data_IF_485874899577
#
_entry.id   IF_485874899577
#
_cell.length_a   1.000
_cell.length_b   1.000
_cell.length_c   1.000
_cell.angle_alpha   90.00
_cell.angle_beta   90.00
_cell.angle_gamma   90.00
#
_symmetry.space_group_name_H-M   'P 1'
#
loop_
_entity.id
_entity.type
_entity.pdbx_description
1 polymer ?
#
# COMPACT_ATOMS: atom_id res chain seq x y z
N UNK A 1 -3.97 8.86 3.48
CA UNK A 1 -2.54 9.75 2.92
C UNK A 1 -2.46 10.75 4.44
N UNK A 2 -1.30 10.75 4.89
CA UNK A 2 -0.91 11.85 5.77
C UNK A 2 0.08 12.52 5.66
N UNK A 3 -0.38 14.07 5.41
CA UNK A 3 1.22 15.09 5.51
C UNK A 3 1.66 15.53 6.44
N UNK A 4 1.20 14.87 7.25
CA UNK A 4 2.16 15.38 8.40
C UNK A 4 3.50 14.36 8.70
N UNK A 5 2.83 13.27 8.78
CA UNK A 5 3.98 12.34 8.95
C UNK A 5 4.83 12.11 7.38
N UNK A 6 6.32 12.24 6.81
CA UNK A 6 6.30 12.22 5.56
C UNK A 6 7.33 11.10 5.96
N UNK A 7 7.55 9.88 4.41
CA UNK A 7 8.11 9.06 4.22
C UNK A 7 8.81 9.95 2.53
N UNK A 8 10.02 9.24 2.29
CA UNK A 8 10.87 9.92 1.14
C UNK A 8 10.29 11.14 0.71
N UNK A 9 10.45 11.98 1.72
CA UNK A 9 10.12 13.46 1.04
C UNK A 9 8.80 13.60 1.07
N UNK A 10 7.41 12.83 1.06
CA UNK A 10 6.52 12.94 0.71
C UNK A 10 5.50 12.61 1.47
N UNK A 11 4.45 13.42 1.32
CA UNK A 11 2.91 12.30 2.23
C UNK A 11 3.09 10.66 2.44
N UNK A 12 3.04 10.16 3.35
CA UNK A 12 2.77 9.04 3.68
C UNK A 12 1.48 8.28 3.47
N UNK A 13 1.46 6.88 3.36
CA UNK A 13 0.04 6.02 3.57
C UNK A 13 0.18 5.90 5.11
N UNK A 14 -0.80 6.09 5.48
CA UNK A 14 -1.01 5.72 7.04
C UNK A 14 -2.49 4.82 6.94
N UNK A 15 -2.38 3.59 8.17
CA UNK A 15 -3.19 2.75 8.31
C UNK A 15 -3.17 2.67 9.55
N UNK A 16 -4.16 1.91 10.38
CA UNK A 16 -4.19 0.92 11.45
C UNK A 16 -3.62 -0.05 10.86
N UNK A 17 -2.68 -0.35 12.12
CA UNK A 17 -1.90 -1.77 12.72
C UNK A 17 -2.55 -2.58 13.52
N UNK A 18 -2.92 -4.21 13.06
CA UNK A 18 -2.87 -4.76 14.01
C UNK A 18 -2.14 -5.78 14.09
N UNK A 19 -2.07 -6.52 15.35
CA UNK A 19 -0.37 -7.41 14.96
C UNK A 19 -0.96 -7.71 17.08
N UNK A 20 -1.06 -8.88 17.41
CA UNK A 20 -1.34 -10.18 18.37
C UNK A 20 -1.71 -9.30 19.31
N UNK A 21 -3.15 -8.56 18.94
CA UNK A 21 -3.85 -7.56 19.49
C UNK A 21 -3.51 -6.38 20.09
N UNK A 22 -2.11 -6.02 19.84
CA UNK A 22 -2.11 -4.28 19.95
C UNK A 22 -2.05 -3.81 18.82
N UNK A 23 -2.30 -2.44 18.91
CA UNK A 23 -2.71 -1.38 17.83
C UNK A 23 -1.86 -0.18 17.72
N UNK A 24 -1.34 -0.01 16.47
CA UNK A 24 -0.32 1.68 16.49
C UNK A 24 -0.78 1.88 15.00
N UNK A 25 -0.03 2.97 14.78
CA UNK A 25 -0.40 3.83 13.14
C UNK A 25 0.85 3.01 12.45
N UNK A 26 0.14 2.77 11.15
CA UNK A 26 2.05 2.46 10.32
C UNK A 26 1.63 3.39 9.46
N UNK A 27 2.73 3.76 8.72
CA UNK A 27 3.47 4.92 7.84
C UNK A 27 4.04 4.24 6.94
N UNK A 28 3.37 4.16 5.55
CA UNK A 28 4.18 3.15 4.57
C UNK A 28 4.49 4.18 3.52
N UNK A 29 5.55 4.04 2.92
CA UNK A 29 5.98 5.73 2.17
C UNK A 29 4.96 5.11 0.61
N UNK A 30 4.31 6.35 0.13
CA UNK A 30 3.22 6.71 -1.07
C UNK A 30 4.15 6.37 -2.60
N UNK A 31 5.51 6.27 -2.59
CA UNK A 31 6.11 6.05 -3.64
C UNK A 31 6.03 4.81 -4.28
N UNK A 32 5.38 3.79 -5.05
CA UNK A 32 5.08 2.66 -5.72
C UNK A 32 7.01 2.42 -5.90
N UNK A 33 7.44 1.27 -4.94
CA UNK A 33 8.75 0.70 -5.14
C UNK A 33 9.69 1.25 -4.49
N UNK A 34 9.26 1.76 -2.83
CA UNK A 34 9.68 2.20 -1.81
C UNK A 34 8.99 1.36 -0.83
N UNK A 35 9.72 0.44 0.30
CA UNK A 35 9.49 -0.18 1.23
C UNK A 35 9.91 0.23 2.45
N UNK A 36 9.81 1.77 2.42
CA UNK A 36 10.22 2.35 3.37
C UNK A 36 8.72 2.50 4.35
N UNK A 37 9.24 1.96 5.83
CA UNK A 37 7.66 1.84 6.93
C UNK A 37 8.34 2.06 8.26
N UNK A 38 7.31 2.99 8.61
CA UNK A 38 7.63 3.39 10.52
C UNK A 38 6.75 2.66 10.91
N UNK A 39 6.46 2.49 12.03
CA UNK A 39 5.63 2.17 13.00
C UNK A 39 6.02 1.69 14.59
N UNK A 40 5.58 2.32 15.71
CA UNK A 40 5.88 1.97 16.93
C UNK A 40 5.89 0.47 16.98
N UNK A 41 4.62 -0.31 16.59
CA UNK A 41 5.20 -1.70 17.03
C UNK A 41 5.83 -2.91 16.53
N UNK A 42 6.62 -2.71 17.38
CA UNK A 42 7.64 -4.37 16.71
C UNK A 42 6.48 -5.42 16.68
N UNK A 43 7.44 -5.75 15.67
CA UNK A 43 6.52 -7.27 14.78
C UNK A 43 7.58 -7.98 14.36
N UNK A 44 7.76 -9.52 14.52
CA UNK A 44 8.29 -9.84 13.92
C UNK A 44 8.44 -10.31 12.32
N UNK A 45 9.62 -10.19 11.78
CA UNK A 45 9.90 -10.60 10.34
C UNK A 45 8.71 -12.03 10.12
N UNK A 46 8.50 -12.62 8.77
CA UNK A 46 7.31 -13.26 8.40
C UNK A 46 6.25 -13.49 9.14
N UNK A 47 5.60 -12.66 9.94
CA UNK A 47 4.52 -12.06 10.70
C UNK A 47 3.35 -11.77 9.71
N UNK A 48 2.12 -12.19 9.56
CA UNK A 48 1.38 -11.02 9.35
C UNK A 48 0.52 -10.15 9.78
N UNK A 49 0.34 -9.28 9.51
CA UNK A 49 -0.91 -7.77 10.62
C UNK A 49 -2.08 -7.91 9.98
N UNK A 50 -3.21 -7.57 10.45
CA UNK A 50 -4.15 -6.32 10.32
C UNK A 50 -3.85 -5.42 10.48
N UNK A 51 -4.96 -4.81 8.41
CA UNK A 51 -4.76 -3.25 8.23
C UNK A 51 -6.01 -2.77 8.10
N UNK A 52 -6.36 -1.45 8.69
CA UNK A 52 -7.82 -1.48 8.95
C UNK A 52 -7.66 0.47 8.34
N UNK A 53 -8.77 0.83 7.34
CA UNK A 53 -8.34 2.54 7.31
C UNK A 53 -8.62 3.25 8.42
N UNK A 54 -7.85 4.41 8.39
CA UNK A 54 -7.29 5.25 9.71
C UNK A 54 -8.85 5.88 9.89
N UNK A 55 -9.55 6.02 8.29
CA UNK A 55 -10.94 7.22 8.87
C UNK A 55 -11.96 6.41 8.88
N UNK A 56 -12.14 5.73 8.24
CA UNK A 56 -12.76 4.53 8.40
C UNK A 56 -13.11 3.45 9.71
N UNK A 57 -12.21 2.49 9.56
CA UNK A 57 -11.85 1.71 10.49
C UNK A 57 -12.29 0.62 9.60
N UNK A 58 -12.78 0.49 8.56
CA UNK A 58 -12.52 -0.68 7.67
C UNK A 58 -11.68 -1.62 7.63
N UNK A 59 -11.68 -3.17 7.11
CA UNK A 59 -10.66 -3.87 6.92
C UNK A 59 -10.42 -3.74 5.60
N UNK A 60 -8.94 -3.73 5.23
CA UNK A 60 -8.34 -3.30 3.98
C UNK A 60 -7.59 -4.75 3.31
N UNK A 61 -8.16 -5.70 4.23
CA UNK A 61 -8.17 -7.12 3.59
C UNK A 61 -9.04 -7.07 2.32
N UNK A 62 -7.96 -7.77 1.08
CA UNK A 62 -8.25 -7.87 -0.51
C UNK A 62 -8.72 -9.56 -0.11
N UNK A 63 -9.37 -10.10 -1.66
CA UNK A 63 -9.98 -11.48 -1.93
C UNK A 63 -8.61 -12.33 -2.11
N UNK A 64 -7.40 -11.49 -2.35
CA UNK A 64 -5.91 -12.18 -3.02
C UNK A 64 -4.87 -12.75 -2.50
N UNK A 65 -4.12 -13.88 -2.63
CA UNK A 65 -3.12 -14.10 -1.85
C UNK A 65 -1.77 -13.95 -2.44
N UNK A 66 -0.98 -13.28 -1.72
CA UNK A 66 0.58 -12.78 -2.03
C UNK A 66 1.35 -14.73 -2.89
N UNK A 67 1.42 -14.31 -4.53
CA UNK A 67 2.14 -15.11 -4.69
C UNK A 67 3.44 -15.88 -4.14
N UNK A 68 4.40 -14.88 -4.44
CA UNK A 68 5.67 -15.02 -3.48
C UNK A 68 5.19 -15.91 -1.97
N UNK A 69 4.10 -15.68 -1.16
CA UNK A 69 4.40 -16.27 0.11
C UNK A 69 3.22 -16.83 0.94
N UNK A 70 1.92 -16.51 0.07
CA UNK A 70 0.69 -17.16 0.32
C UNK A 70 -0.06 -16.62 1.00
N UNK A 71 0.61 -15.06 1.57
CA UNK A 71 -0.03 -14.43 3.19
C UNK A 71 -1.26 -13.54 2.51
N UNK A 72 -2.27 -13.51 3.50
CA UNK A 72 -3.15 -12.13 2.78
C UNK A 72 -2.67 -11.01 2.19
N UNK A 73 -2.88 -10.66 0.94
CA UNK A 73 -2.69 -9.00 0.64
C UNK A 73 -3.66 -8.28 1.34
N UNK A 74 -3.53 -6.51 0.82
CA UNK A 74 -4.25 -6.01 1.29
C UNK A 74 -4.39 -5.04 -0.14
N UNK A 75 -5.98 -4.24 0.00
CA UNK A 75 -5.87 -3.32 -1.24
C UNK A 75 -6.27 -1.45 -1.07
N UNK A 76 -5.68 -1.06 -1.72
CA UNK A 76 -6.13 0.49 -1.94
C UNK A 76 -6.55 0.49 -2.98
N UNK A 77 -7.42 0.88 -3.51
CA UNK A 77 -7.78 2.16 -4.31
C UNK A 77 -7.80 3.18 -5.05
N UNK A 78 -6.87 3.61 -5.92
CA UNK A 78 -6.58 4.61 -6.17
C UNK A 78 -7.65 5.50 -6.91
N UNK A 79 -7.39 6.95 -6.57
CA UNK A 79 -8.58 7.76 -7.29
C UNK A 79 -8.24 8.04 -8.25
N UNK A 80 -7.32 7.58 -9.59
CA UNK A 80 -7.59 7.86 -10.51
C UNK A 80 -7.72 6.54 -11.36
N UNK A 81 -8.18 5.55 -10.76
CA UNK A 81 -8.75 4.11 -10.96
C UNK A 81 -7.32 3.27 -10.83
N UNK A 82 -7.58 1.54 -11.27
CA UNK A 82 -6.96 0.85 -10.14
C UNK A 82 -6.94 0.38 -9.01
N UNK A 83 -6.07 -0.57 -8.78
CA UNK A 83 -6.04 -0.75 -7.29
C UNK A 83 -4.43 -1.45 -7.14
N UNK A 84 -3.59 -0.91 -6.00
CA UNK A 84 -2.76 -1.10 -5.48
C UNK A 84 -2.78 -2.30 -4.53
N UNK A 85 -1.99 -3.64 -4.60
CA UNK A 85 -2.26 -4.94 -3.31
C UNK A 85 -0.98 -4.52 -3.08
N UNK A 86 -0.85 -4.84 -1.61
CA UNK A 86 0.38 -5.05 -0.77
C UNK A 86 0.66 -6.15 -0.03
N UNK A 87 1.42 -7.12 0.19
CA UNK A 87 1.70 -8.20 0.99
C UNK A 87 1.23 -8.00 2.56
N UNK A 88 0.49 -8.55 2.95
CA UNK A 88 0.26 -8.16 4.78
C UNK A 88 1.51 -8.90 5.71
N UNK A 89 2.81 -9.53 4.83
CA UNK A 89 3.27 -10.15 5.97
C UNK A 89 4.69 -9.12 6.13
N UNK A 90 4.85 -8.96 7.50
CA UNK A 90 6.44 -8.33 7.27
C UNK A 90 7.76 -9.03 6.51
N UNK A 91 8.34 -8.83 5.93
CA UNK A 91 9.53 -8.48 5.10
C UNK A 91 9.03 -9.56 3.41
N UNK A 92 7.98 -9.10 3.26
CA UNK A 92 7.25 -9.99 2.22
C UNK A 92 7.35 -8.29 1.72
N UNK A 93 8.05 -8.34 -0.12
CA UNK A 93 8.45 -7.34 -0.61
C UNK A 93 7.24 -7.34 -2.41
N UNK A 94 6.44 -8.12 -1.80
CA UNK A 94 5.10 -8.33 -3.02
C UNK A 94 4.34 -6.93 -3.22
N UNK A 95 4.25 -6.12 -4.15
CA UNK A 95 3.07 -5.49 -4.42
C UNK A 95 2.27 -5.73 -5.75
N UNK A 96 1.66 -5.48 -6.03
CA UNK A 96 0.73 -5.41 -7.19
C UNK A 96 -0.06 -4.29 -7.75
N UNK A 97 0.29 -3.26 -9.27
CA UNK A 97 -0.36 -2.73 -9.26
C UNK A 97 -1.25 -2.78 -10.03
N UNK A 98 -3.05 -3.06 -10.18
CA UNK A 98 -3.91 -3.84 -10.95
C UNK A 98 -5.09 -2.70 -11.60
N UNK A 99 -5.47 -2.61 -12.88
CA UNK A 99 -5.96 -2.02 -13.68
C UNK A 99 -7.31 -2.43 -14.12
N UNK A 100 -8.23 -1.83 -13.92
CA UNK A 100 -9.21 -2.31 -15.21
C UNK A 100 -9.25 -2.75 -16.70
N UNK A 101 -9.11 -1.35 -17.30
CA UNK A 101 -8.64 -1.26 -18.88
C UNK A 101 -7.10 -0.32 -19.05
N UNK A 102 -6.47 -2.14 -19.80
CA UNK A 102 -5.19 -1.73 -19.83
C UNK A 102 -4.84 -0.68 -20.15
N UNK A 103 -5.73 0.14 -21.99
CA UNK A 103 -5.74 0.49 -23.11
C UNK A 103 -5.54 1.86 -22.22
N UNK A 104 -6.80 2.16 -21.69
CA UNK A 104 -6.85 3.07 -21.21
C UNK A 104 -5.81 3.86 -20.25
N UNK A 105 -5.13 3.55 -19.20
CA UNK A 105 -3.82 3.50 -18.86
C UNK A 105 -2.80 4.04 -19.31
N UNK A 106 -2.97 3.11 -20.28
CA UNK A 106 -1.39 2.93 -21.29
C UNK A 106 -1.39 4.60 -21.92
N UNK A 107 -2.69 4.93 -21.96
CA UNK A 107 -2.53 6.56 -22.76
C UNK A 107 -2.68 7.13 -22.06
N UNK A 108 -3.03 7.33 -20.74
CA UNK A 108 -3.00 8.23 -19.74
C UNK A 108 -1.71 8.36 -19.00
N UNK A 109 -0.92 7.71 -19.30
CA UNK A 109 0.40 7.25 -19.03
C UNK A 109 1.40 7.49 -19.72
N UNK A 110 1.30 7.50 -21.24
CA UNK A 110 1.74 7.99 -22.37
C UNK A 110 1.55 9.91 -22.26
N UNK A 111 0.54 10.04 -22.29
CA UNK A 111 -0.37 11.65 -22.13
C UNK A 111 0.84 12.43 -21.00
N UNK A 112 0.98 11.59 -20.10
CA UNK A 112 1.99 12.32 -18.62
C UNK A 112 3.01 12.22 -18.94
N UNK A 113 3.58 11.01 -19.39
CA UNK A 113 5.17 11.28 -19.86
C UNK A 113 5.38 12.28 -21.28
N UNK A 114 4.79 12.52 -21.87
CA UNK A 114 4.63 13.46 -23.21
C UNK A 114 4.23 15.00 -22.75
N UNK A 115 3.83 14.97 -21.50
CA UNK A 115 3.99 16.65 -21.23
C UNK A 115 5.09 16.85 -19.98
N UNK A 116 6.12 15.97 -19.46
CA UNK A 116 6.66 15.89 -18.53
C UNK A 116 8.09 16.32 -19.32
N UNK A 117 8.03 16.29 -20.99
CA UNK A 117 9.27 16.40 -22.16
C UNK A 117 9.07 17.54 -22.32
N UNK A 118 8.08 18.25 -21.89
CA UNK A 118 7.63 19.89 -22.78
C UNK A 118 8.27 20.55 -21.65
#
# INVERSE_FOLDING_TARGET
>A
MNSSHKLDKTASIEVNLTYAGKHAPLYMSSLYGSYKVETDLDMPTGKVAGFRCPHCKADLKSTRKCDACGSQMIAFELKAGGKVQICSRRGCKKHVLEFQDADSELQAFYKSYLKALK
#
